data_IF_901554021510
#
_entry.id   IF_901554021510
#
_cell.length_a   1.000
_cell.length_b   1.000
_cell.length_c   1.000
_cell.angle_alpha   90.00
_cell.angle_beta   90.00
_cell.angle_gamma   90.00
#
_symmetry.space_group_name_H-M   'P 1'
#
loop_
_entity.id
_entity.type
_entity.pdbx_description
1 polymer ?
#
# COMPACT_ATOMS: atom_id res chain seq x y z
N UNK A 1 2.89 27.00 13.88
CA UNK A 1 2.70 26.00 12.45
C UNK A 1 1.44 25.10 12.34
N UNK A 2 0.16 25.49 12.51
CA UNK A 2 -0.55 24.40 12.54
C UNK A 2 -0.67 22.82 11.65
N UNK A 3 -1.06 22.31 12.37
CA UNK A 3 -1.31 20.68 11.28
C UNK A 3 -2.72 20.38 11.60
N UNK A 4 -3.63 21.02 10.77
CA UNK A 4 -4.99 20.12 11.03
C UNK A 4 -4.92 18.79 10.99
N UNK A 5 -4.88 17.96 11.48
CA UNK A 5 -5.87 15.95 10.96
C UNK A 5 -6.49 15.88 12.07
N UNK A 6 -7.64 16.79 12.42
CA UNK A 6 -8.94 16.26 12.83
C UNK A 6 -9.43 15.16 11.67
N UNK A 7 -8.94 13.94 11.88
CA UNK A 7 -9.81 12.42 11.48
C UNK A 7 -10.98 12.71 12.94
N UNK A 8 -11.77 13.87 12.56
CA UNK A 8 -12.86 13.55 13.67
C UNK A 8 -13.55 12.08 13.59
N UNK A 9 -13.50 11.10 14.27
CA UNK A 9 -14.66 10.07 14.10
C UNK A 9 -16.32 10.13 13.86
N UNK A 10 -16.37 10.01 12.21
CA UNK A 10 -17.28 10.60 11.44
C UNK A 10 -18.40 8.98 12.11
N UNK A 11 -18.74 10.18 13.35
CA UNK A 11 -19.48 9.40 14.20
C UNK A 11 -20.76 9.33 13.70
N UNK A 12 -21.08 7.75 13.87
CA UNK A 12 -22.80 7.17 13.49
C UNK A 12 -23.41 7.88 14.08
N UNK A 13 -23.74 8.92 13.82
CA UNK A 13 -24.99 10.03 14.56
C UNK A 13 -26.04 10.73 13.33
N UNK A 14 -25.67 10.20 12.22
CA UNK A 14 -26.64 10.51 10.69
C UNK A 14 -27.82 10.05 11.06
N UNK A 15 -28.27 8.73 11.42
CA UNK A 15 -29.13 7.71 11.40
C UNK A 15 -29.72 7.87 12.61
N UNK A 16 -29.47 9.10 13.30
CA UNK A 16 -30.31 9.56 14.10
C UNK A 16 -31.03 11.25 14.20
N UNK A 17 -31.56 11.83 13.36
CA UNK A 17 -32.25 11.95 13.38
C UNK A 17 -33.87 11.94 12.42
N UNK A 18 -34.61 11.06 13.41
CA UNK A 18 -35.96 10.32 12.86
C UNK A 18 -36.68 11.61 13.27
N UNK A 19 -37.06 12.40 12.31
CA UNK A 19 -38.02 13.29 12.28
C UNK A 19 -38.87 14.08 13.58
N UNK A 20 -37.96 15.25 13.95
CA UNK A 20 -38.39 16.34 15.31
C UNK A 20 -39.66 16.80 14.56
N UNK A 21 -40.80 15.87 14.26
CA UNK A 21 -42.41 16.63 13.51
C UNK A 21 -42.49 18.17 14.62
N UNK A 22 -42.84 18.75 13.99
CA UNK A 22 -43.37 20.31 14.14
C UNK A 22 -44.38 19.95 15.01
N UNK A 23 -44.55 20.09 16.19
CA UNK A 23 -45.56 20.56 17.20
C UNK A 23 -47.34 21.02 16.23
N UNK A 24 -47.31 21.58 15.40
CA UNK A 24 -48.25 21.63 14.65
C UNK A 24 -48.73 20.42 13.38
N UNK A 25 -47.91 19.75 13.03
CA UNK A 25 -47.32 18.68 11.98
C UNK A 25 -48.22 17.24 12.93
N UNK A 26 -47.65 17.17 14.10
CA UNK A 26 -48.36 16.44 15.40
C UNK A 26 -49.41 16.08 15.72
N UNK A 27 -50.48 17.71 15.77
CA UNK A 27 -51.36 18.09 15.77
C UNK A 27 -52.27 17.88 14.83
N UNK A 28 -51.96 18.37 13.51
CA UNK A 28 -52.57 18.06 12.13
C UNK A 28 -52.82 16.58 11.78
N UNK A 29 -51.64 15.85 12.23
CA UNK A 29 -51.96 14.56 12.05
C UNK A 29 -52.85 13.91 13.17
N UNK A 30 -52.53 14.35 14.42
CA UNK A 30 -53.61 13.75 15.00
C UNK A 30 -55.23 14.50 14.62
N UNK A 31 -55.65 15.59 13.77
CA UNK A 31 -56.89 15.76 13.39
C UNK A 31 -57.22 15.24 12.12
N UNK A 32 -56.18 14.98 11.50
CA UNK A 32 -56.58 13.84 10.41
C UNK A 32 -56.76 15.02 8.64
N UNK A 33 -56.04 15.82 9.01
CA UNK A 33 -56.10 16.59 8.11
C UNK A 33 -54.87 16.50 6.07
N UNK A 34 -55.57 15.50 5.61
CA UNK A 34 -54.80 14.60 4.43
C UNK A 34 -53.96 15.50 3.51
N UNK A 35 -53.91 16.82 3.89
CA UNK A 35 -53.20 17.82 3.58
C UNK A 35 -51.99 18.33 4.03
N UNK A 36 -51.82 17.82 5.21
CA UNK A 36 -50.56 17.94 6.32
C UNK A 36 -50.07 16.63 5.96
N UNK A 37 -50.39 14.93 5.81
CA UNK A 37 -49.77 13.98 5.81
C UNK A 37 -49.05 13.86 3.93
N UNK A 38 -49.90 14.91 3.41
CA UNK A 38 -49.10 14.81 1.62
C UNK A 38 -47.98 15.65 2.01
N UNK A 39 -47.86 17.01 2.56
CA UNK A 39 -47.16 17.80 2.59
C UNK A 39 -45.80 17.33 3.04
N UNK A 40 -45.87 16.20 4.42
CA UNK A 40 -44.88 15.33 4.79
C UNK A 40 -44.23 14.29 3.86
N UNK A 41 -45.22 13.44 3.57
CA UNK A 41 -45.07 12.64 2.36
C UNK A 41 -43.80 13.72 1.16
N UNK A 42 -44.07 14.52 0.68
CA UNK A 42 -43.79 15.10 -0.16
C UNK A 42 -42.23 15.63 0.48
N UNK A 43 -41.91 16.34 1.25
CA UNK A 43 -40.58 17.31 2.05
C UNK A 43 -40.01 16.16 2.50
N UNK A 44 -40.34 14.41 2.95
CA UNK A 44 -39.07 13.60 3.01
C UNK A 44 -38.93 12.97 1.49
N UNK A 45 -39.90 13.46 0.27
CA UNK A 45 -39.53 12.90 -0.79
C UNK A 45 -38.42 13.64 -1.48
N UNK A 46 -38.37 14.82 -1.13
CA UNK A 46 -37.69 15.80 -1.97
C UNK A 46 -36.39 15.55 -0.70
N UNK A 47 -36.44 15.85 0.54
CA UNK A 47 -35.39 15.61 1.19
C UNK A 47 -34.21 14.19 0.72
N UNK A 48 -35.05 13.55 0.42
CA UNK A 48 -34.17 12.32 -0.28
C UNK A 48 -33.48 12.29 -1.31
N UNK A 49 -34.35 13.38 -2.19
CA UNK A 49 -33.98 13.47 -3.51
C UNK A 49 -32.80 14.66 -3.97
N UNK A 50 -32.93 15.28 -2.43
CA UNK A 50 -31.61 16.27 -2.49
C UNK A 50 -30.40 15.60 -2.02
N UNK A 51 -30.15 14.11 -1.25
CA UNK A 51 -29.53 13.65 -0.73
C UNK A 51 -28.72 12.91 -1.85
N UNK A 52 -29.65 12.53 -2.58
CA UNK A 52 -29.39 11.81 -3.74
C UNK A 52 -28.61 12.27 -5.24
N UNK A 53 -29.01 13.41 -5.12
CA UNK A 53 -28.68 14.57 -6.06
C UNK A 53 -27.26 14.85 -5.45
N UNK A 54 -27.22 15.01 -4.24
CA UNK A 54 -25.72 15.77 -3.56
C UNK A 54 -24.59 14.66 -3.83
N UNK A 55 -24.63 13.05 -3.40
CA UNK A 55 -24.29 12.19 -4.03
C UNK A 55 -23.90 12.14 -5.08
N UNK A 56 -24.95 12.03 -6.43
CA UNK A 56 -24.29 11.94 -7.37
C UNK A 56 -23.20 13.16 -7.83
N UNK A 57 -23.77 14.29 -7.51
CA UNK A 57 -22.75 15.48 -8.08
C UNK A 57 -21.31 15.40 -7.15
N UNK A 58 -21.50 14.74 -5.95
CA UNK A 58 -19.76 14.05 -5.38
C UNK A 58 -19.49 13.02 -6.03
N UNK A 59 -19.69 12.13 -6.44
CA UNK A 59 -19.43 10.63 -7.66
C UNK A 59 -19.33 11.91 -8.91
N UNK A 60 -19.83 12.23 -9.43
CA UNK A 60 -18.95 13.07 -10.61
C UNK A 60 -17.49 13.52 -10.51
N UNK A 61 -17.62 14.65 -9.29
CA UNK A 61 -16.52 15.59 -8.92
C UNK A 61 -15.43 14.32 -9.10
N UNK A 62 -15.63 13.36 -8.24
CA UNK A 62 -14.60 12.30 -8.08
C UNK A 62 -13.90 11.53 -9.22
N UNK A 63 -15.07 11.62 -10.17
CA UNK A 63 -14.74 10.61 -10.95
C UNK A 63 -13.89 11.75 -11.83
N UNK A 64 -14.28 12.90 -12.04
CA UNK A 64 -13.51 13.94 -12.49
C UNK A 64 -12.16 14.26 -12.07
N UNK A 65 -11.34 14.21 -11.05
CA UNK A 65 -10.77 14.19 -10.49
C UNK A 65 -9.75 12.98 -10.51
N UNK A 66 -10.15 11.85 -10.69
CA UNK A 66 -9.39 10.36 -10.99
C UNK A 66 -9.36 10.39 -12.48
N UNK A 67 -10.27 10.67 -13.40
CA UNK A 67 -9.70 11.27 -14.55
C UNK A 67 -8.57 12.42 -15.19
N UNK A 68 -8.68 13.34 -14.29
CA UNK A 68 -7.99 14.39 -14.72
C UNK A 68 -6.24 14.53 -13.82
N UNK A 69 -6.29 13.80 -12.64
CA UNK A 69 -5.37 13.69 -12.16
C UNK A 69 -4.74 12.17 -11.64
N UNK A 70 -5.32 11.30 -11.22
CA UNK A 70 -4.98 10.55 -10.42
C UNK A 70 -4.58 9.20 -11.77
N UNK A 71 -5.29 9.06 -12.81
CA UNK A 71 -5.14 8.29 -13.29
C UNK A 71 -4.22 7.86 -14.43
N UNK A 72 -4.43 9.20 -15.09
CA UNK A 72 -2.85 9.71 -15.80
C UNK A 72 -1.47 9.92 -15.38
N UNK A 73 -0.93 10.27 -13.43
CA UNK A 73 -0.59 10.02 -12.83
C UNK A 73 0.18 8.21 -12.74
N UNK A 74 -0.47 7.57 -12.61
CA UNK A 74 -0.82 6.07 -12.19
C UNK A 74 -0.43 5.27 -13.71
N UNK A 75 -0.55 5.44 -14.63
CA UNK A 75 -0.60 5.23 -16.19
C UNK A 75 1.10 5.58 -16.13
N UNK A 76 1.52 6.88 -15.86
CA UNK A 76 2.89 7.05 -15.98
C UNK A 76 3.95 6.28 -14.89
N UNK A 77 3.53 6.37 -13.76
CA UNK A 77 4.28 5.33 -12.99
C UNK A 77 4.33 4.16 -13.47
N UNK A 78 3.16 3.49 -13.47
CA UNK A 78 2.96 2.02 -14.31
C UNK A 78 4.19 2.09 -15.71
N UNK A 79 4.13 2.53 -16.49
CA UNK A 79 4.85 3.01 -17.69
C UNK A 79 6.28 2.77 -17.70
N UNK A 80 6.76 3.67 -16.49
CA UNK A 80 8.30 3.74 -15.82
C UNK A 80 8.66 2.11 -14.95
N UNK A 81 7.85 1.64 -14.58
CA UNK A 81 8.27 0.44 -13.89
C UNK A 81 7.69 -0.90 -14.85
N UNK A 82 7.44 -0.43 -15.81
CA UNK A 82 7.38 -1.57 -16.77
C UNK A 82 8.61 -1.19 -17.64
N UNK A 83 8.84 -0.29 -17.99
CA UNK A 83 10.56 -0.13 -18.95
C UNK A 83 11.32 -0.47 -17.91
N UNK A 84 11.45 -0.14 -16.53
CA UNK A 84 12.36 -0.97 -15.37
C UNK A 84 12.51 -2.21 -15.29
N UNK A 85 11.48 -2.81 -15.21
CA UNK A 85 11.29 -4.23 -15.30
C UNK A 85 11.75 -5.03 -16.58
N UNK A 86 11.64 -4.46 -17.56
CA UNK A 86 12.12 -5.04 -18.91
C UNK A 86 14.04 -4.61 -18.90
N UNK A 87 14.47 -3.94 -18.40
CA UNK A 87 15.69 -4.02 -18.34
C UNK A 87 16.11 -4.81 -17.15
N UNK A 88 15.57 -4.71 -16.01
CA UNK A 88 16.04 -6.00 -15.13
C UNK A 88 16.09 -7.40 -15.32
N UNK A 89 14.95 -7.56 -16.21
CA UNK A 89 14.57 -9.30 -17.08
C UNK A 89 15.82 -9.78 -17.62
N UNK A 90 16.66 -8.95 -18.60
CA UNK A 90 17.86 -9.91 -19.12
C UNK A 90 18.98 -10.08 -17.64
N UNK A 91 18.93 -9.19 -16.95
CA UNK A 91 20.01 -9.50 -15.79
C UNK A 91 19.96 -10.54 -15.38
N UNK A 92 18.21 -11.42 -14.91
CA UNK A 92 17.76 -11.97 -14.35
C UNK A 92 17.48 -13.74 -15.25
N UNK A 93 17.92 -13.07 -16.51
CA UNK A 93 18.14 -14.19 -17.25
C UNK A 93 19.20 -14.65 -17.52
N UNK A 94 20.42 -13.43 -17.54
CA UNK A 94 21.36 -13.96 -17.72
C UNK A 94 22.10 -14.47 -16.66
N UNK A 95 21.28 -14.94 -15.71
CA UNK A 95 21.72 -15.27 -14.03
C UNK A 95 20.58 -16.40 -13.69
N UNK A 96 20.50 -17.63 -14.64
CA UNK A 96 19.54 -18.60 -14.26
C UNK A 96 19.43 -19.40 -13.24
N UNK A 97 18.84 -19.70 -11.71
CA UNK A 97 18.91 -20.86 -11.26
C UNK A 97 19.04 -22.19 -11.68
N UNK A 98 20.29 -22.49 -12.14
CA UNK A 98 20.20 -23.94 -12.36
C UNK A 98 19.93 -24.57 -10.82
N UNK A 99 19.43 -25.83 -10.51
CA UNK A 99 19.00 -25.83 -9.25
C UNK A 99 20.08 -26.69 -8.65
N UNK A 100 20.98 -27.11 -9.14
CA UNK A 100 22.19 -27.72 -8.67
C UNK A 100 23.13 -26.71 -8.52
N UNK A 101 23.13 -25.29 -8.81
CA UNK A 101 24.50 -24.78 -8.55
C UNK A 101 23.94 -22.49 -7.90
N UNK A 102 23.76 -22.92 -6.73
CA UNK A 102 23.89 -21.52 -5.68
C UNK A 102 24.75 -21.06 -5.94
N UNK A 103 25.11 -19.68 -6.43
CA UNK A 103 25.81 -18.94 -5.78
C UNK A 103 25.72 -17.39 -5.42
N UNK A 104 26.59 -17.19 -4.76
CA UNK A 104 25.92 -15.50 -3.89
C UNK A 104 27.49 -15.26 -3.70
N UNK A 105 27.62 -13.54 -3.40
CA UNK A 105 28.38 -12.99 -3.04
C UNK A 105 28.09 -12.53 -1.74
N UNK A 106 28.85 -12.76 -0.60
CA UNK A 106 28.26 -12.13 0.81
C UNK A 106 29.76 -11.82 1.32
N UNK A 107 29.44 -10.45 1.44
CA UNK A 107 30.63 -9.46 2.02
C UNK A 107 32.18 -9.69 1.34
N UNK A 108 32.23 -10.39 0.24
CA UNK A 108 33.53 -10.60 -0.95
C UNK A 108 33.50 -12.03 -0.88
N UNK A 109 32.88 -12.94 0.11
CA UNK A 109 33.23 -14.43 -0.30
C UNK A 109 31.55 -14.70 -1.20
N UNK A 110 32.48 -15.82 -2.29
CA UNK A 110 31.62 -16.48 -3.18
C UNK A 110 30.99 -17.62 -2.07
N UNK A 111 29.70 -17.86 -1.44
CA UNK A 111 29.30 -18.73 -0.95
C UNK A 111 28.16 -19.65 -2.45
N UNK A 112 28.98 -21.05 -2.03
CA UNK A 112 27.95 -22.05 -3.35
C UNK A 112 26.66 -22.88 -2.58
N UNK A 113 26.67 -22.79 -0.81
CA UNK A 113 25.85 -22.76 -0.06
C UNK A 113 24.67 -22.46 0.46
N UNK A 114 23.46 -22.58 0.34
CA UNK A 114 22.39 -21.56 1.20
C UNK A 114 22.75 -20.82 2.38
N UNK A 115 22.81 -22.31 3.44
CA UNK A 115 23.05 -22.05 4.44
C UNK A 115 24.19 -21.31 5.31
N UNK A 116 25.36 -21.60 4.39
CA UNK A 116 26.64 -20.50 4.78
C UNK A 116 26.38 -18.87 4.71
N UNK A 117 25.65 -18.82 3.17
CA UNK A 117 25.27 -18.04 2.80
C UNK A 117 24.21 -16.66 3.46
N UNK A 118 23.06 -17.66 4.25
CA UNK A 118 22.10 -17.16 5.16
C UNK A 118 22.94 -16.44 6.49
N UNK A 119 24.16 -17.79 7.22
CA UNK A 119 24.67 -17.64 8.32
C UNK A 119 25.53 -16.07 7.66
N UNK A 120 26.15 -15.70 6.71
CA UNK A 120 27.00 -14.80 6.42
C UNK A 120 26.31 -13.35 6.95
N UNK A 121 25.02 -13.53 5.63
CA UNK A 121 23.89 -12.44 6.18
C UNK A 121 23.37 -12.31 7.43
N UNK A 122 23.00 -13.22 7.83
CA UNK A 122 22.54 -12.72 9.56
C UNK A 122 24.23 -12.70 10.39
N UNK A 123 25.06 -13.03 9.99
CA UNK A 123 26.53 -12.23 10.68
C UNK A 123 26.58 -10.81 10.95
N UNK A 124 26.75 -10.30 8.91
CA UNK A 124 26.74 -9.20 8.46
C UNK A 124 25.31 -8.29 9.38
N UNK A 125 24.08 -8.41 9.85
CA UNK A 125 22.88 -8.06 10.33
C UNK A 125 23.73 -7.70 11.76
N UNK A 126 24.37 -8.44 12.59
CA UNK A 126 25.17 -8.70 13.81
C UNK A 126 25.85 -7.43 14.02
N UNK A 127 26.72 -7.03 12.66
CA UNK A 127 27.99 -6.12 12.76
C UNK A 127 27.45 -4.61 12.60
N UNK A 128 25.95 -4.76 12.11
CA UNK A 128 25.19 -3.12 11.85
C UNK A 128 25.27 -2.30 13.48
N UNK A 129 25.93 -1.56 13.70
CA UNK A 129 26.16 -0.63 14.88
C UNK A 129 25.29 0.44 14.87
N UNK A 130 24.97 0.80 13.43
CA UNK A 130 24.10 2.06 13.20
C UNK A 130 22.84 2.20 12.81
N UNK A 131 21.71 2.57 13.25
CA UNK A 131 20.51 1.83 12.57
C UNK A 131 20.39 2.41 11.05
N UNK A 132 20.89 3.87 10.66
CA UNK A 132 21.03 4.33 9.48
C UNK A 132 21.80 4.15 8.58
N UNK A 133 23.08 3.35 8.79
CA UNK A 133 24.08 3.04 7.44
C UNK A 133 23.32 1.92 6.88
N UNK A 134 23.78 2.35 5.67
CA UNK A 134 23.78 0.84 4.67
C UNK A 134 25.07 0.26 4.31
N UNK A 135 24.89 -0.79 4.74
CA UNK A 135 26.23 -1.77 4.15
C UNK A 135 25.92 -2.64 3.44
N UNK A 136 26.83 -2.80 2.01
CA UNK A 136 27.10 -3.27 1.20
C UNK A 136 27.13 -5.35 1.87
N UNK A 137 26.01 -5.84 0.98
CA UNK A 137 26.12 -7.18 1.39
C UNK A 137 27.17 -7.93 0.34
N UNK A 138 26.92 -7.69 -0.89
CA UNK A 138 27.69 -8.05 -2.03
C UNK A 138 26.44 -7.98 -3.30
N UNK A 139 26.44 -9.50 -3.66
CA UNK A 139 25.71 -9.41 -5.30
C UNK A 139 25.02 -10.92 -5.46
N UNK A 140 24.15 -11.30 -6.11
CA UNK A 140 22.96 -12.12 -6.04
C UNK A 140 22.46 -12.11 -7.70
N UNK A 141 23.01 -13.00 -8.55
CA UNK A 141 22.29 -12.97 -9.73
C UNK A 141 22.26 -11.75 -10.54
N UNK A 142 23.33 -10.63 -10.48
CA UNK A 142 23.77 -9.89 -10.98
C UNK A 142 22.80 -8.12 -10.10
N UNK A 143 22.36 -8.69 -9.43
CA UNK A 143 21.63 -7.54 -8.65
C UNK A 143 22.83 -7.46 -6.88
N UNK A 144 23.51 -5.85 -7.03
CA UNK A 144 23.93 -5.51 -5.86
C UNK A 144 23.46 -5.74 -4.64
N UNK A 145 23.78 -6.31 -3.74
CA UNK A 145 22.38 -6.00 -2.32
C UNK A 145 23.49 -5.14 -1.06
N UNK A 146 22.04 -4.90 -0.19
CA UNK A 146 22.49 -3.67 0.85
C UNK A 146 21.80 -4.00 1.83
N UNK A 147 22.16 -3.95 3.00
CA UNK A 147 21.39 -4.53 4.06
C UNK A 147 21.21 -3.05 4.91
N UNK A 148 19.81 -3.00 5.31
CA UNK A 148 19.34 -1.72 6.06
C UNK A 148 18.37 -1.92 7.21
N UNK A 149 18.67 -1.36 8.19
CA UNK A 149 17.58 -1.55 9.30
C UNK A 149 15.92 -0.42 9.39
N UNK A 150 15.24 -1.79 8.89
CA UNK A 150 13.68 -0.87 9.01
C UNK A 150 12.78 -0.70 9.74
N UNK A 151 12.92 -0.02 11.29
CA UNK A 151 12.97 -0.02 12.36
C UNK A 151 13.43 -1.25 13.49
N UNK A 152 12.64 -2.09 13.81
CA UNK A 152 13.20 -2.92 14.90
C UNK A 152 13.26 -4.63 13.49
N UNK A 153 13.26 -4.71 11.86
CA UNK A 153 13.57 -5.81 11.10
C UNK A 153 14.84 -5.20 10.46
N UNK A 154 15.48 -6.45 10.30
CA UNK A 154 16.48 -6.14 8.96
C UNK A 154 16.12 -6.29 8.04
N UNK A 155 16.28 -5.79 6.66
CA UNK A 155 16.07 -5.80 5.16
C UNK A 155 17.04 -5.88 5.03
N UNK A 156 17.43 -6.35 3.67
CA UNK A 156 17.96 -6.67 2.62
C UNK A 156 17.32 -5.97 1.63
N UNK A 157 18.08 -4.91 0.51
CA UNK A 157 17.25 -4.11 -0.46
C UNK A 157 18.30 -4.85 -1.77
N UNK A 158 18.06 -5.45 -2.67
CA UNK A 158 18.58 -5.31 -4.02
C UNK A 158 17.83 -4.27 -5.44
N UNK A 159 18.92 -3.66 -5.69
CA UNK A 159 19.21 -2.81 -6.20
C UNK A 159 19.81 -2.72 -7.46
N UNK A 160 18.58 -2.84 -8.53
CA UNK A 160 19.22 -2.09 -9.97
C UNK A 160 18.19 -1.06 -11.02
N UNK A 161 17.08 -1.42 -11.77
CA UNK A 161 16.83 -0.56 -12.29
C UNK A 161 15.32 -0.25 -11.11
N UNK A 162 14.59 -1.35 -10.57
CA UNK A 162 13.81 -1.68 -9.28
C UNK A 162 14.57 -1.82 -8.54
N UNK A 163 14.23 -1.34 -7.25
CA UNK A 163 14.51 -2.16 -6.15
C UNK A 163 13.74 -2.84 -5.22
N UNK A 164 14.11 -4.04 -4.73
CA UNK A 164 13.61 -5.13 -4.54
C UNK A 164 14.17 -5.46 -3.14
N UNK A 165 12.98 -5.55 -2.00
CA UNK A 165 13.12 -5.67 -0.48
C UNK A 165 12.96 -7.16 -0.21
N UNK A 166 13.70 -7.75 0.81
CA UNK A 166 13.32 -8.99 1.55
C UNK A 166 13.72 -9.01 3.12
N UNK A 167 12.89 -8.91 4.21
CA UNK A 167 13.05 -9.37 5.37
C UNK A 167 13.64 -10.15 5.74
N UNK A 168 14.68 -10.02 7.19
CA UNK A 168 15.89 -11.01 7.07
C UNK A 168 15.06 -11.55 8.69
N UNK A 169 14.80 -12.76 9.06
CA UNK A 169 14.76 -14.02 10.16
C UNK A 169 15.58 -14.14 10.26
N UNK A 170 15.87 -14.92 11.87
CA UNK A 170 16.71 -16.07 12.43
C UNK A 170 16.74 -17.20 11.52
N UNK A 171 16.62 -17.36 10.38
CA UNK A 171 16.20 -18.60 9.45
C UNK A 171 17.36 -18.48 8.24
N UNK A 172 18.22 -18.88 8.52
CA UNK A 172 19.85 -18.36 7.50
C UNK A 172 19.11 -19.44 5.63
N UNK A 173 18.89 -20.74 5.57
CA UNK A 173 18.17 -21.27 4.46
C UNK A 173 16.87 -20.46 4.08
N UNK A 174 15.89 -20.01 5.11
CA UNK A 174 14.68 -19.29 4.54
C UNK A 174 15.33 -17.63 4.29
N UNK A 175 15.78 -17.41 4.42
CA UNK A 175 16.38 -15.61 4.35
C UNK A 175 16.51 -15.59 2.55
N UNK A 176 17.79 -16.35 2.26
CA UNK A 176 17.75 -17.13 0.74
C UNK A 176 16.64 -17.11 -0.07
N UNK A 177 15.63 -18.28 0.53
CA UNK A 177 14.54 -18.51 -0.64
C UNK A 177 13.72 -16.90 -0.70
N UNK A 178 13.88 -16.13 0.61
CA UNK A 178 12.42 -14.85 0.78
C UNK A 178 13.53 -13.79 -0.37
N UNK A 179 14.82 -14.02 -0.61
CA UNK A 179 15.22 -12.98 -1.70
C UNK A 179 15.17 -13.44 -3.13
N UNK A 180 15.40 -14.53 -3.00
CA UNK A 180 15.00 -15.16 -4.45
C UNK A 180 13.68 -15.10 -4.48
N UNK A 181 12.68 -15.23 -3.70
CA UNK A 181 11.09 -15.29 -4.67
C UNK A 181 10.81 -13.52 -4.56
N UNK A 182 11.51 -12.62 -3.99
CA UNK A 182 11.38 -11.18 -4.13
C UNK A 182 12.30 -10.30 -5.92
N UNK A 183 12.67 -11.41 -6.00
CA UNK A 183 13.82 -11.31 -7.50
C UNK A 183 12.18 -12.01 -8.59
N UNK A 184 12.05 -13.44 -8.11
CA UNK A 184 10.79 -13.59 -9.48
C UNK A 184 9.77 -13.41 -9.46
N UNK A 185 9.44 -11.90 -8.32
CA UNK A 185 8.12 -11.03 -8.28
C UNK A 185 7.67 -10.49 -9.69
#
# INVERSE_FOLDING_TARGET
GQIMTSKSPARSAEDVDATALSYAEVKALATGDDRIREKMELDIEVSKLRMLKSSHTAQIYELEDRISLYYPQKMAQTELSIEALQKDLPVLMEHPIKDDSFSMLVSGQLYTERKAAGEAIIAACKTMTDPNQKINLGEYRGFPMTLSLNGQTFQVSLKQNLSYTAEIANDPSGNITRINHVLEK
#
